data_IF_490750728523
#
_entry.id   IF_490750728523
#
_cell.length_a   1.000
_cell.length_b   1.000
_cell.length_c   1.000
_cell.angle_alpha   90.00
_cell.angle_beta   90.00
_cell.angle_gamma   90.00
#
_symmetry.space_group_name_H-M   'P 1'
#
loop_
_entity.id
_entity.type
_entity.pdbx_description
1 polymer ?
#
# COMPACT_ATOMS: atom_id res chain seq x y z
N UNK A 1 -27.05 -4.91 -3.84
CA UNK A 1 -26.17 -5.90 -4.36
C UNK A 1 -24.38 -5.79 -4.16
N UNK A 2 -24.40 -4.66 -4.73
CA UNK A 2 -22.95 -4.06 -4.52
C UNK A 2 -21.88 -3.73 -3.48
N UNK A 3 -22.72 -3.07 -2.79
CA UNK A 3 -22.15 -3.05 -0.68
C UNK A 3 -22.18 -3.56 -0.20
N UNK A 4 -23.22 -4.43 -0.46
CA UNK A 4 -23.64 -5.92 0.69
C UNK A 4 -22.34 -6.88 0.08
N UNK A 5 -21.59 -6.69 -1.15
CA UNK A 5 -20.16 -7.61 -2.01
C UNK A 5 -18.92 -6.87 -0.94
N UNK A 6 -19.26 -5.74 -1.23
CA UNK A 6 -17.91 -4.90 -0.41
C UNK A 6 -17.76 -5.41 0.90
N UNK A 7 -18.71 -4.83 1.73
CA UNK A 7 -18.53 -4.53 3.27
C UNK A 7 -18.25 -6.26 3.87
N UNK A 8 -18.37 -7.55 3.07
CA UNK A 8 -18.32 -8.74 3.13
C UNK A 8 -16.87 -8.97 2.28
N UNK A 9 -16.28 -8.66 1.46
CA UNK A 9 -14.82 -8.76 1.05
C UNK A 9 -14.31 -7.65 1.62
N UNK A 10 -14.06 -6.67 2.06
CA UNK A 10 -13.70 -5.97 3.79
C UNK A 10 -13.28 -6.94 4.93
N UNK A 11 -14.55 -6.87 5.33
CA UNK A 11 -14.61 -7.96 6.49
C UNK A 11 -13.39 -9.30 6.29
N UNK A 12 -13.67 -10.10 5.42
CA UNK A 12 -12.36 -11.32 4.65
C UNK A 12 -11.19 -10.78 4.53
N UNK A 13 -10.54 -9.74 3.80
CA UNK A 13 -9.52 -9.15 4.03
C UNK A 13 -8.98 -8.42 5.55
N UNK A 14 -9.76 -8.10 6.08
CA UNK A 14 -9.32 -7.70 7.58
C UNK A 14 -9.19 -9.03 8.29
N UNK A 15 -9.87 -9.80 8.09
CA UNK A 15 -9.59 -11.24 8.82
C UNK A 15 -8.58 -12.12 8.42
N UNK A 16 -8.02 -11.93 7.23
CA UNK A 16 -6.86 -12.42 6.46
C UNK A 16 -5.28 -11.79 7.08
N UNK A 17 -5.27 -10.91 7.37
CA UNK A 17 -4.25 -10.13 7.61
C UNK A 17 -4.25 -9.75 9.40
N UNK A 18 -5.60 -9.41 10.19
CA UNK A 18 -5.94 -9.44 11.16
C UNK A 18 -5.48 -8.08 11.64
N UNK A 19 -5.78 -7.11 10.48
CA UNK A 19 -6.08 -5.63 10.53
C UNK A 19 -7.63 -4.95 10.77
N UNK A 20 -7.54 -3.89 11.24
CA UNK A 20 -9.00 -2.93 10.58
C UNK A 20 -8.06 -1.86 9.53
N UNK A 21 -8.84 -2.14 8.36
CA UNK A 21 -8.99 -0.82 7.69
C UNK A 21 -9.30 0.47 8.46
N UNK A 22 -8.39 1.94 8.07
CA UNK A 22 -8.68 3.04 9.00
C UNK A 22 -10.30 3.21 8.28
N UNK A 23 -11.18 4.30 8.94
CA UNK A 23 -12.49 4.55 8.46
C UNK A 23 -12.07 5.33 7.15
N UNK A 24 -11.20 6.23 7.25
CA UNK A 24 -10.88 7.53 6.78
C UNK A 24 -10.77 6.81 4.90
N UNK A 25 -9.83 5.60 5.43
CA UNK A 25 -9.48 5.06 4.15
C UNK A 25 -10.34 4.21 3.15
N UNK A 26 -11.36 3.48 4.20
CA UNK A 26 -12.45 3.06 3.29
C UNK A 26 -13.43 3.91 2.72
N UNK A 27 -13.85 5.50 3.65
CA UNK A 27 -14.96 6.45 3.18
C UNK A 27 -13.91 6.84 1.97
N UNK A 28 -12.49 7.70 1.60
CA UNK A 28 -11.87 8.01 0.77
C UNK A 28 -12.01 7.18 -0.60
N UNK A 29 -12.02 5.51 -0.29
CA UNK A 29 -11.65 4.97 -1.97
C UNK A 29 -13.54 4.77 -2.32
N UNK A 30 -14.28 4.81 -1.38
CA UNK A 30 -16.08 4.99 -2.02
C UNK A 30 -15.94 5.85 -2.33
N UNK A 31 -15.74 7.14 -2.09
CA UNK A 31 -16.44 8.51 -2.68
C UNK A 31 -15.11 8.63 -3.66
N UNK A 32 -14.55 8.52 -4.09
CA UNK A 32 -13.14 8.13 -5.58
C UNK A 32 -13.13 6.94 -6.39
N UNK A 33 -14.15 5.89 -6.38
CA UNK A 33 -13.93 4.78 -7.33
C UNK A 33 -13.66 4.86 -8.44
N UNK A 34 -12.74 4.48 -8.84
CA UNK A 34 -12.02 4.37 -10.34
C UNK A 34 -11.48 5.91 -10.92
N UNK A 35 -11.13 6.48 -9.44
CA UNK A 35 -10.53 8.05 -9.57
C UNK A 35 -8.79 7.34 -9.75
N UNK A 36 -8.08 8.19 -10.38
CA UNK A 36 -6.71 8.24 -10.30
C UNK A 36 -5.86 9.76 -10.04
N UNK A 37 -5.19 9.30 -8.58
CA UNK A 37 -4.01 10.67 -7.98
C UNK A 37 -3.12 10.75 -9.01
N UNK A 38 -2.48 12.13 -8.45
CA UNK A 38 -1.20 12.35 -8.18
C UNK A 38 -0.45 12.91 -7.00
N UNK A 39 0.40 12.45 -6.51
CA UNK A 39 1.35 12.66 -5.72
C UNK A 39 1.60 13.66 -5.43
N UNK A 40 1.96 14.96 -4.75
CA UNK A 40 2.27 16.56 -4.90
C UNK A 40 2.93 16.55 -3.42
N UNK A 41 4.15 16.80 -3.91
CA UNK A 41 4.77 17.61 -2.81
C UNK A 41 5.78 18.47 -2.82
N UNK A 42 6.07 19.63 -2.44
CA UNK A 42 7.08 21.13 -2.56
C UNK A 42 6.92 21.59 -3.83
N UNK A 43 5.23 21.19 -4.20
CA UNK A 43 5.04 22.38 -5.30
C UNK A 43 5.06 20.98 -6.66
N UNK A 44 5.46 20.34 -7.13
CA UNK A 44 5.55 19.35 -7.61
C UNK A 44 4.94 18.15 -7.82
N UNK A 45 4.95 17.18 -8.66
CA UNK A 45 4.46 15.69 -8.68
C UNK A 45 5.12 14.76 -8.97
N UNK A 46 5.46 13.72 -7.39
CA UNK A 46 6.90 13.13 -7.60
C UNK A 46 6.20 11.52 -8.29
N UNK A 47 4.64 11.12 -7.87
CA UNK A 47 4.25 10.49 -8.56
C UNK A 47 2.69 10.73 -9.62
N UNK A 48 2.62 10.08 -10.44
CA UNK A 48 1.51 10.26 -11.30
C UNK A 48 0.50 8.71 -11.28
N UNK A 49 -0.81 9.41 -11.81
CA UNK A 49 -1.79 8.26 -11.87
C UNK A 49 -1.98 7.26 -10.91
N UNK A 50 -1.84 7.29 -9.78
CA UNK A 50 -2.37 6.66 -8.81
C UNK A 50 -3.24 6.23 -8.50
N UNK A 51 -3.35 4.77 -8.29
CA UNK A 51 -5.07 4.16 -8.23
C UNK A 51 -4.83 3.16 -6.81
N UNK A 52 -5.83 3.19 -6.14
CA UNK A 52 -6.50 2.42 -5.08
C UNK A 52 -6.56 1.42 -5.35
N UNK A 53 -6.48 0.12 -5.23
CA UNK A 53 -6.47 -1.25 -4.74
C UNK A 53 -8.19 -1.20 -4.51
N UNK A 54 -8.91 -2.25 -5.47
CA UNK A 54 -10.25 -2.69 -5.43
C UNK A 54 -10.41 -3.84 -4.30
N UNK A 55 -10.90 -3.53 -3.37
CA UNK A 55 -11.11 -4.64 -1.91
C UNK A 55 -12.03 -5.78 -2.17
N UNK A 56 -11.73 -6.21 -3.57
CA UNK A 56 -12.43 -7.20 -3.91
C UNK A 56 -11.99 -8.93 -3.96
N UNK A 57 -12.56 -9.98 -4.46
CA UNK A 57 -11.79 -11.27 -3.93
C UNK A 57 -10.65 -11.42 -4.61
N UNK A 58 -10.04 -10.50 -4.93
CA UNK A 58 -8.62 -10.77 -5.99
C UNK A 58 -7.70 -9.43 -4.72
N UNK A 59 -7.97 -9.51 -4.23
CA UNK A 59 -6.75 -8.25 -3.60
C UNK A 59 -5.92 -9.07 -2.65
N UNK A 60 -6.23 -9.74 -2.07
CA UNK A 60 -5.36 -11.25 -1.24
C UNK A 60 -4.20 -11.42 -2.08
N UNK A 61 -4.42 -12.37 -3.41
CA UNK A 61 -3.96 -13.55 -4.12
C UNK A 61 -3.09 -11.95 -4.91
N UNK A 62 -3.52 -11.16 -5.30
CA UNK A 62 -2.90 -10.07 -6.47
C UNK A 62 -1.93 -9.45 -5.29
N UNK A 63 -2.10 -9.04 -4.14
CA UNK A 63 -0.76 -8.64 -3.26
C UNK A 63 0.35 -9.91 -3.52
N UNK A 64 -0.44 -11.07 -2.76
CA UNK A 64 0.63 -12.11 -2.87
C UNK A 64 1.49 -12.09 -4.06
N UNK A 65 0.79 -12.01 -5.16
CA UNK A 65 1.92 -12.25 -6.25
C UNK A 65 2.51 -10.93 -6.97
N UNK A 66 2.54 -10.01 -6.59
CA UNK A 66 2.70 -8.69 -6.93
C UNK A 66 4.28 -7.70 -5.91
N UNK A 67 3.14 -7.98 -4.31
CA UNK A 67 4.66 -7.09 -4.02
C UNK A 67 4.75 -8.15 -2.99
N UNK A 68 4.37 -9.08 -2.02
CA UNK A 68 4.67 -10.32 -1.11
C UNK A 68 6.05 -10.43 -1.43
N UNK A 69 7.30 -10.53 -2.38
CA UNK A 69 8.62 -11.32 -2.52
C UNK A 69 9.32 -9.72 -1.97
N UNK A 70 8.76 -8.96 -2.37
CA UNK A 70 9.59 -7.34 -2.40
C UNK A 70 8.93 -6.70 -0.50
N UNK A 71 7.81 -7.23 -0.07
CA UNK A 71 7.38 -6.16 1.32
C UNK A 71 8.50 -7.12 2.65
N UNK A 72 8.89 -6.41 3.23
CA UNK A 72 9.72 -6.46 4.34
C UNK A 72 8.55 -7.38 5.65
N UNK A 73 7.52 -7.23 5.52
CA UNK A 73 6.28 -7.46 6.36
C UNK A 73 5.15 -7.94 5.44
N UNK A 74 4.65 -8.94 4.80
CA UNK A 74 3.40 -8.73 4.13
C UNK A 74 2.07 -9.19 4.96
N UNK A 75 2.26 -9.76 6.45
CA UNK A 75 1.54 -9.98 7.25
C UNK A 75 0.91 -8.65 7.79
N UNK A 76 1.59 -7.22 7.82
CA UNK A 76 1.65 -6.43 8.65
C UNK A 76 1.53 -4.78 7.70
N UNK A 77 2.11 -5.12 6.42
CA UNK A 77 2.40 -4.00 5.51
C UNK A 77 1.35 -4.56 4.59
N UNK A 78 0.15 -3.46 4.46
CA UNK A 78 -0.60 -3.73 3.55
C UNK A 78 -0.70 -2.92 2.35
N UNK A 79 -0.28 -2.97 0.85
CA UNK A 79 -0.47 -2.53 -0.45
C UNK A 79 -2.28 -1.93 -0.38
N UNK A 80 -1.66 -1.08 -0.19
CA UNK A 80 -3.44 0.02 -0.63
C UNK A 80 -3.93 0.97 -2.08
N UNK A 81 -2.61 0.88 -2.64
CA UNK A 81 -2.84 1.77 -4.20
C UNK A 81 -1.43 1.62 -4.60
N UNK A 82 -1.49 1.44 -5.85
CA UNK A 82 -0.07 1.52 -6.76
C UNK A 82 -0.02 2.83 -7.95
N UNK A 83 1.25 3.46 -8.43
CA UNK A 83 1.28 4.19 -9.27
C UNK A 83 1.34 3.50 -10.96
N UNK A 84 0.57 3.74 -11.46
CA UNK A 84 0.67 3.28 -12.91
C UNK A 84 1.91 3.95 -13.35
N UNK A 85 2.27 4.77 -13.61
CA UNK A 85 3.55 5.55 -14.17
C UNK A 85 4.88 4.87 -13.86
N UNK A 86 5.12 4.47 -12.64
CA UNK A 86 6.22 4.19 -11.71
C UNK A 86 6.29 2.73 -11.33
N UNK A 87 5.08 2.14 -11.35
CA UNK A 87 4.99 0.97 -10.38
C UNK A 87 4.87 0.75 -8.88
N UNK A 88 5.10 2.02 -8.29
CA UNK A 88 5.45 2.19 -6.90
C UNK A 88 4.53 2.02 -6.03
N UNK A 89 4.37 1.29 -5.35
CA UNK A 89 3.20 0.26 -4.18
C UNK A 89 3.23 1.76 -3.21
N UNK A 90 1.77 1.60 -2.38
CA UNK A 90 1.73 2.64 -1.45
C UNK A 90 1.08 1.74 -0.11
N UNK A 91 1.50 1.71 0.85
CA UNK A 91 1.26 0.63 2.11
C UNK A 91 0.65 1.42 3.70
N UNK A 92 0.22 0.77 4.29
CA UNK A 92 -0.58 0.95 4.94
C UNK A 92 0.26 -0.34 6.48
N UNK A 93 1.27 0.72 6.99
CA UNK A 93 2.06 -0.17 8.25
C UNK A 93 1.70 -0.30 10.01
N UNK A 94 0.95 -1.72 9.88
CA UNK A 94 0.21 -1.88 11.06
C UNK A 94 1.36 -2.04 11.87
N UNK A 95 2.62 -2.28 11.64
CA UNK A 95 3.20 -2.73 13.15
C UNK A 95 4.10 -2.35 14.05
N UNK A 96 3.57 -0.88 14.30
CA UNK A 96 3.61 0.07 15.32
C UNK A 96 2.18 0.44 16.01
N UNK A 97 1.24 0.91 15.12
CA UNK A 97 0.04 1.31 15.71
C UNK A 97 -0.98 0.56 14.60
N UNK A 98 -2.03 -0.73 15.25
CA UNK A 98 -3.18 -1.16 14.67
C UNK A 98 -4.40 -0.20 14.15
N UNK A 99 -4.58 0.45 14.57
CA UNK A 99 -5.57 1.74 14.69
C UNK A 99 -5.36 2.83 13.53
N UNK A 100 -4.38 3.33 14.07
CA UNK A 100 -3.50 4.54 12.76
C UNK A 100 -2.43 4.05 12.31
N UNK A 101 -2.89 3.11 11.41
CA UNK A 101 -1.36 2.50 10.49
C UNK A 101 -0.77 3.84 9.55
N UNK A 102 1.11 4.42 9.72
CA UNK A 102 1.59 4.96 9.00
C UNK A 102 1.43 4.47 7.77
N UNK A 103 1.56 5.42 6.60
CA UNK A 103 1.65 5.01 5.14
C UNK A 103 2.91 4.99 4.60
N UNK A 104 3.55 3.99 3.86
CA UNK A 104 5.08 3.73 3.90
C UNK A 104 4.88 4.22 1.86
N UNK A 105 5.57 4.11 1.18
CA UNK A 105 5.82 4.27 -0.05
C UNK A 105 7.23 3.15 -0.78
N UNK A 106 6.65 2.44 -1.47
CA UNK A 106 7.91 1.10 -1.78
C UNK A 106 8.27 1.65 -2.99
N UNK A 107 9.39 2.07 -3.63
CA UNK A 107 9.73 2.44 -5.11
C UNK A 107 10.62 1.03 -5.65
N UNK A 108 9.24 0.78 -6.88
CA UNK A 108 9.36 -0.48 -7.70
C UNK A 108 10.59 -0.57 -8.44
N UNK A 109 11.29 0.18 -8.56
CA UNK A 109 12.85 0.19 -9.35
C UNK A 109 14.14 -0.22 -9.02
N UNK A 110 13.65 0.25 -7.40
CA UNK A 110 14.78 -0.06 -6.19
C UNK A 110 14.59 -1.19 -5.10
N UNK A 111 13.47 -2.12 -5.31
CA UNK A 111 12.76 -2.90 -4.07
C UNK A 111 13.45 -4.09 -4.03
N UNK A 112 14.29 -4.43 -3.58
CA UNK A 112 15.15 -5.77 -3.50
C UNK A 112 14.35 -6.83 -3.25
N UNK A 113 14.25 -7.92 -4.21
CA UNK A 113 13.90 -9.48 -3.60
C UNK A 113 14.03 -9.98 -2.79
N UNK A 114 13.57 -10.70 -1.80
CA UNK A 114 13.22 -11.63 -0.45
C UNK A 114 14.54 -12.35 -0.86
N UNK A 115 14.53 -12.82 -1.89
CA UNK A 115 15.65 -13.97 -2.18
C UNK A 115 16.83 -13.61 -2.66
N UNK A 116 16.70 -12.28 -3.61
CA UNK A 116 18.51 -11.41 -3.21
C UNK A 116 18.51 -11.45 -2.07
N UNK A 117 17.66 -10.63 -0.91
CA UNK A 117 18.33 -10.51 0.19
C UNK A 117 19.05 -11.32 1.12
N UNK A 118 18.39 -12.22 0.96
CA UNK A 118 18.92 -13.64 2.01
C UNK A 118 20.03 -14.17 1.40
N UNK A 119 20.33 -14.32 -0.12
CA UNK A 119 21.23 -14.32 -0.71
C UNK A 119 23.04 -13.56 -0.41
N UNK A 120 22.14 -12.34 -0.40
CA UNK A 120 23.41 -10.96 0.05
C UNK A 120 23.74 -10.59 1.06
N UNK A 121 23.21 -11.92 2.14
CA UNK A 121 23.33 -11.36 3.64
C UNK A 121 23.97 -12.52 4.15
N UNK A 122 24.41 -12.32 5.37
CA UNK A 122 25.09 -13.47 5.92
C UNK A 122 24.24 -14.01 7.28
N UNK A 123 23.09 -13.27 7.37
CA UNK A 123 22.29 -13.93 8.60
C UNK A 123 20.96 -13.42 8.17
N UNK A 124 19.87 -13.88 9.01
CA UNK A 124 18.76 -13.58 8.57
C UNK A 124 18.11 -11.80 9.33
N UNK A 125 18.85 -11.58 9.72
CA UNK A 125 19.12 -10.46 10.55
C UNK A 125 18.71 -9.40 9.57
N UNK A 126 20.16 -9.46 8.77
CA UNK A 126 20.75 -8.27 7.88
C UNK A 126 19.86 -8.86 6.80
N UNK A 127 19.66 -9.99 5.88
CA UNK A 127 18.17 -9.84 5.03
C UNK A 127 17.41 -9.52 5.62
N UNK A 128 16.32 -9.67 6.47
CA UNK A 128 15.00 -8.43 7.06
C UNK A 128 16.10 -6.59 7.00
N UNK A 129 17.09 -6.70 7.96
CA UNK A 129 17.33 -5.14 7.08
C UNK A 129 17.48 -4.65 5.97
N UNK A 130 17.91 -5.83 4.80
CA UNK A 130 17.72 -5.05 3.66
C UNK A 130 16.16 -5.27 2.87
N UNK A 131 15.59 -5.92 3.35
CA UNK A 131 14.29 -5.63 2.81
C UNK A 131 13.18 -4.65 3.63
N UNK A 132 13.87 -4.22 4.88
CA UNK A 132 13.46 -2.88 5.32
C UNK A 132 14.13 -1.50 4.84
N UNK A 133 14.95 -1.61 3.83
CA UNK A 133 15.03 -0.76 3.35
C UNK A 133 14.22 -0.50 1.77
N UNK A 134 13.14 -1.35 1.46
CA UNK A 134 12.38 -1.12 0.21
C UNK A 134 11.61 -0.44 0.48
N UNK A 135 10.88 -0.17 2.14
CA UNK A 135 10.05 1.02 2.20
C UNK A 135 10.44 2.24 2.92
N UNK A 136 9.94 3.31 2.72
CA UNK A 136 9.98 4.71 3.03
C UNK A 136 8.76 5.16 4.02
N UNK A 137 9.00 5.65 5.08
CA UNK A 137 7.58 6.44 5.51
C UNK A 137 7.26 7.66 4.45
N UNK A 138 6.36 7.85 4.67
CA UNK A 138 5.27 8.92 3.28
C UNK A 138 4.58 9.73 4.07
N UNK A 139 3.55 9.51 5.39
CA UNK A 139 2.89 10.20 5.94
C UNK A 139 2.46 9.33 7.03
N UNK A 140 2.40 9.87 8.26
CA UNK A 140 2.14 9.62 10.24
C UNK A 140 0.69 8.33 9.80
N UNK A 141 -0.54 9.02 8.91
CA UNK A 141 -1.24 8.57 8.97
C UNK A 141 -2.15 8.50 7.16
N UNK A 142 -3.36 8.04 7.05
CA UNK A 142 -4.19 8.24 5.84
C UNK A 142 -4.74 8.99 5.39
N UNK A 143 -5.09 10.28 6.34
CA UNK A 143 -5.55 11.47 5.82
C UNK A 143 -4.74 12.49 5.51
N UNK A 144 -3.39 12.78 6.07
CA UNK A 144 -1.94 12.92 5.84
C UNK A 144 -1.37 12.97 4.64
N UNK A 145 -1.84 11.61 4.30
CA UNK A 145 -1.39 10.48 2.63
C UNK A 145 -2.01 11.24 2.01
N UNK A 146 -3.59 11.16 1.94
CA UNK A 146 -4.76 11.44 0.83
C UNK A 146 -4.35 13.49 0.58
N UNK A 147 -4.13 14.10 1.67
CA UNK A 147 -3.96 15.67 1.92
C UNK A 147 -2.72 15.97 0.76
N UNK A 148 -2.02 15.05 0.34
CA UNK A 148 -0.80 15.19 -0.75
C UNK A 148 -1.60 14.39 -1.81
N UNK A 149 -2.44 14.20 -2.66
CA UNK A 149 -2.92 13.55 -3.20
C UNK A 149 -4.10 14.25 -4.04
N UNK A 150 -3.28 14.60 -5.54
CA UNK A 150 -3.94 15.26 -6.36
C UNK A 150 -5.59 14.50 -7.06
N UNK A 151 -6.55 14.91 -7.21
CA UNK A 151 -7.44 13.88 -8.49
C UNK A 151 -7.27 14.32 -9.54
N UNK A 152 -7.16 13.18 -10.39
CA UNK A 152 -6.10 13.97 -12.00
C UNK A 152 -7.96 14.05 -12.95
N UNK A 153 -7.90 14.89 -13.78
CA UNK A 153 -9.44 15.38 -14.09
C UNK A 153 -9.59 14.13 -14.86
N UNK A 154 -10.56 13.27 -15.73
CA UNK A 154 -11.08 12.87 -16.34
C UNK A 154 -10.99 13.21 -17.91
N UNK A 155 -10.25 13.02 -18.46
CA UNK A 155 -10.73 13.59 -20.11
C UNK A 155 -11.67 12.78 -20.87
#
# INVERSE_FOLDING_TARGET
MREQNSDVNVMRIQSHYGIVFPQDYLDFIRQHTDASFDLIQDTEAEDWDIRFHVLDDRFIPNNAALVDEVNPDPQRIIPIAWSVSSGNNYLLDYRENKSIPSVLVMEHELAMVREDAESEAETSEEAQQLMEENVKSIAADFLSFAALLQARPVL
#
